data_IF_280295292899
#
_entry.id   IF_280295292899
#
_cell.length_a   1.000
_cell.length_b   1.000
_cell.length_c   1.000
_cell.angle_alpha   90.00
_cell.angle_beta   90.00
_cell.angle_gamma   90.00
#
_symmetry.space_group_name_H-M   'P 1'
#
loop_
_entity.id
_entity.type
_entity.pdbx_description
1 polymer ?
#
# COMPACT_ATOMS: atom_id res chain seq x y z
N UNK A 1 -3.77 -6.09 -2.97
CA UNK A 1 -4.34 -4.17 -2.77
C UNK A 1 -5.34 -4.14 -1.95
N UNK A 2 -6.34 -3.67 -2.04
CA UNK A 2 -7.83 -3.07 -1.20
C UNK A 2 -8.71 -4.22 -1.68
N UNK A 3 -8.93 -5.61 -1.27
CA UNK A 3 -9.68 -6.56 -2.03
C UNK A 3 -10.56 -6.97 -1.28
N UNK A 4 -12.42 -6.77 -1.63
CA UNK A 4 -13.49 -7.34 -1.24
C UNK A 4 -13.87 -8.36 -1.91
N UNK A 5 -13.80 -8.28 -3.49
CA UNK A 5 -14.32 -8.97 -4.73
C UNK A 5 -13.37 -9.53 -5.34
N UNK A 6 -14.37 -10.50 -5.70
CA UNK A 6 -14.18 -12.24 -7.17
C UNK A 6 -12.58 -12.23 -7.67
N UNK A 7 -11.82 -11.90 -7.55
CA UNK A 7 -10.27 -11.65 -8.46
C UNK A 7 -9.21 -11.80 -7.29
N UNK A 8 -9.51 -11.53 -6.33
CA UNK A 8 -8.41 -11.46 -5.29
C UNK A 8 -8.28 -12.64 -4.08
N UNK A 9 -7.86 -13.52 -3.74
CA UNK A 9 -7.65 -15.34 -3.24
C UNK A 9 -8.80 -15.96 -3.48
N UNK A 10 -9.62 -16.51 -3.12
CA UNK A 10 -10.84 -17.34 -3.71
C UNK A 10 -12.17 -16.57 -3.68
N UNK A 11 -12.20 -15.19 -3.77
CA UNK A 11 -13.28 -14.25 -4.59
C UNK A 11 -14.62 -14.14 -3.68
N UNK A 12 -14.28 -14.59 -2.39
CA UNK A 12 -15.36 -15.03 -1.58
C UNK A 12 -14.90 -14.42 -0.21
N UNK A 13 -14.01 -14.65 -0.09
CA UNK A 13 -13.80 -14.20 1.85
C UNK A 13 -12.31 -13.61 2.09
N UNK A 14 -13.13 -12.49 2.78
CA UNK A 14 -12.58 -11.45 3.08
C UNK A 14 -11.06 -11.77 3.88
N UNK A 15 -9.75 -10.96 3.00
CA UNK A 15 -8.37 -11.63 3.01
C UNK A 15 -8.05 -10.73 4.18
N UNK A 16 -7.36 -11.24 5.51
CA UNK A 16 -6.46 -10.43 6.19
C UNK A 16 -5.10 -10.69 5.79
N UNK A 17 -3.82 -9.83 5.75
CA UNK A 17 -2.80 -9.66 4.82
C UNK A 17 -2.17 -9.11 6.47
N UNK A 18 -1.11 -9.76 7.67
CA UNK A 18 -0.64 -9.00 8.20
C UNK A 18 0.91 -9.63 8.03
N UNK A 19 2.29 -9.92 7.31
CA UNK A 19 3.06 -10.28 7.16
C UNK A 19 4.69 -9.42 7.07
N UNK A 20 5.45 -9.95 7.93
CA UNK A 20 6.79 -9.19 7.76
C UNK A 20 7.16 -10.12 6.38
N UNK A 21 8.31 -8.78 6.06
CA UNK A 21 8.61 -9.08 4.24
C UNK A 21 10.27 -8.50 4.76
N UNK A 22 10.68 -8.74 3.90
CA UNK A 22 11.97 -8.59 3.68
C UNK A 22 12.55 -8.00 2.88
N UNK A 23 13.71 -7.25 2.18
CA UNK A 23 14.92 -7.14 1.25
C UNK A 23 13.38 -5.75 0.61
N UNK A 24 13.19 -4.85 1.33
CA UNK A 24 12.29 -4.00 1.25
C UNK A 24 13.04 -2.90 0.37
N UNK A 25 12.45 -2.33 -0.87
CA UNK A 25 13.37 -1.36 -1.85
C UNK A 25 12.16 -0.24 -1.69
N UNK A 26 12.68 0.82 -1.41
CA UNK A 26 11.66 1.79 -1.41
C UNK A 26 12.70 3.64 -2.00
N UNK A 27 11.84 3.50 -3.09
CA UNK A 27 12.51 4.81 -3.96
C UNK A 27 11.10 6.39 -3.46
N UNK A 28 11.59 6.92 -3.02
CA UNK A 28 10.63 8.09 -2.79
C UNK A 28 11.44 9.55 -2.49
N UNK A 29 10.81 10.64 -3.17
CA UNK A 29 10.83 11.99 -3.09
C UNK A 29 10.33 12.40 -2.10
N UNK A 30 9.98 11.42 -0.65
CA UNK A 30 9.79 12.18 1.19
C UNK A 30 11.21 11.81 1.22
N UNK A 31 11.71 13.01 1.93
CA UNK A 31 13.10 13.09 2.80
C UNK A 31 13.22 12.11 3.67
N UNK A 32 13.96 11.12 4.09
CA UNK A 32 14.25 10.10 4.61
C UNK A 32 13.77 8.71 4.05
N UNK A 33 12.47 8.86 3.66
CA UNK A 33 11.76 7.46 3.14
C UNK A 33 12.86 6.18 2.65
N UNK A 34 13.76 6.89 1.19
CA UNK A 34 14.28 6.41 0.21
C UNK A 34 15.06 5.25 0.75
N UNK A 35 15.50 4.20 0.62
CA UNK A 35 16.74 3.02 1.05
C UNK A 35 15.92 1.96 0.05
N UNK A 36 16.99 0.82 0.90
CA UNK A 36 17.24 -0.64 0.24
C UNK A 36 17.48 -1.99 1.29
N UNK A 37 16.83 -2.99 0.78
CA UNK A 37 17.31 -3.60 2.34
C UNK A 37 16.29 -3.85 3.66
N UNK A 38 15.49 -2.84 3.62
CA UNK A 38 14.64 -2.52 4.77
C UNK A 38 13.98 -3.82 5.26
N UNK A 39 13.48 -4.69 6.31
CA UNK A 39 12.47 -5.12 6.91
C UNK A 39 11.39 -4.61 7.01
N UNK A 40 10.26 -5.14 7.04
CA UNK A 40 9.10 -4.13 7.14
C UNK A 40 7.89 -4.92 7.30
N UNK A 41 6.33 -4.72 7.60
CA UNK A 41 5.65 -5.17 8.07
C UNK A 41 4.32 -4.93 6.62
N UNK A 42 3.88 -6.04 6.07
CA UNK A 42 2.11 -5.50 5.72
C UNK A 42 0.65 -5.53 6.49
N UNK A 43 0.26 -4.61 6.41
CA UNK A 43 -0.90 -4.37 7.04
C UNK A 43 -2.18 -4.45 6.42
N UNK A 44 -2.52 -5.84 5.52
CA UNK A 44 -3.93 -5.47 4.89
C UNK A 44 -4.74 -5.89 5.40
N UNK A 45 -5.68 -5.34 5.85
CA UNK A 45 -7.35 -5.69 6.32
C UNK A 45 -8.78 -5.56 5.66
N UNK A 46 -9.82 -5.92 5.43
CA UNK A 46 -10.79 -4.82 5.52
C UNK A 46 -11.98 -4.73 6.69
N UNK A 47 -11.59 -5.43 7.93
CA UNK A 47 -12.00 -5.43 9.62
C UNK A 47 -11.54 -3.72 9.72
N UNK A 48 -11.91 -3.45 11.15
CA UNK A 48 -11.19 -2.66 11.78
C UNK A 48 -10.09 -3.29 12.55
N UNK A 49 -9.23 -2.26 13.63
CA UNK A 49 -8.01 -2.61 13.75
C UNK A 49 -7.81 -1.74 14.97
N UNK A 50 -7.19 -2.17 15.89
CA UNK A 50 -6.75 -1.44 16.92
C UNK A 50 -4.62 -1.41 17.47
N UNK A 51 -4.39 -0.32 17.88
CA UNK A 51 -2.96 -0.13 18.23
C UNK A 51 -1.96 -1.50 19.02
N UNK A 52 -2.58 -2.27 19.17
CA UNK A 52 -1.82 -3.30 19.52
C UNK A 52 -0.65 -4.15 18.88
N UNK A 53 0.56 -4.32 19.26
CA UNK A 53 1.47 -4.97 19.06
C UNK A 53 1.37 -6.40 18.92
N UNK A 54 0.24 -7.34 18.47
CA UNK A 54 -0.07 -8.66 18.29
C UNK A 54 1.56 -9.39 18.10
N UNK A 55 1.83 -9.15 16.74
CA UNK A 55 3.14 -10.04 16.53
C UNK A 55 4.55 -9.35 16.80
N UNK A 56 4.22 -8.45 18.23
CA UNK A 56 5.55 -8.54 18.56
C UNK A 56 6.71 -7.84 17.72
N UNK A 57 6.54 -6.99 16.78
CA UNK A 57 7.37 -6.58 16.01
C UNK A 57 7.75 -5.46 16.96
N UNK A 58 9.61 -5.52 16.30
CA UNK A 58 10.17 -4.34 17.31
C UNK A 58 10.09 -3.31 17.19
N UNK A 59 10.17 -2.31 17.98
CA UNK A 59 9.65 -0.52 17.61
C UNK A 59 8.33 -0.30 17.91
N UNK A 60 7.52 -1.44 17.44
CA UNK A 60 5.81 -0.68 17.33
C UNK A 60 5.19 -0.55 18.80
N UNK A 61 4.64 0.10 18.27
CA UNK A 61 3.42 0.64 19.82
C UNK A 61 2.67 -0.32 20.28
N UNK A 62 1.91 -0.12 21.41
CA UNK A 62 0.89 -0.90 21.65
C UNK A 62 -0.36 -0.16 21.99
N UNK A 63 0.06 1.40 21.99
CA UNK A 63 -1.21 2.69 21.99
C UNK A 63 -1.41 3.46 20.99
N UNK A 64 -0.57 3.32 20.02
CA UNK A 64 -0.26 4.20 18.64
C UNK A 64 -0.44 3.82 17.97
N UNK A 65 -1.21 3.40 16.47
CA UNK A 65 -1.24 3.09 15.52
C UNK A 65 0.00 2.95 14.52
N UNK A 66 0.42 2.40 14.30
CA UNK A 66 1.73 2.45 13.63
C UNK A 66 2.09 1.21 12.71
N UNK A 67 3.20 0.56 12.95
CA UNK A 67 3.76 -0.61 11.99
C UNK A 67 3.88 -2.21 12.52
N UNK A 68 2.70 -2.06 13.87
CA UNK A 68 2.51 -3.26 14.33
C UNK A 68 0.99 -3.66 14.73
N UNK A 69 0.29 -2.91 14.26
CA UNK A 69 -1.64 -3.04 14.89
C UNK A 69 -1.96 -4.13 14.52
N UNK A 70 -2.92 -4.56 15.21
CA UNK A 70 -3.54 -5.82 15.55
C UNK A 70 -5.30 -5.83 14.72
N UNK A 71 -5.42 -6.16 13.90
CA UNK A 71 -6.66 -6.94 13.00
C UNK A 71 -7.67 -7.34 14.25
N UNK A 72 -8.91 -6.27 14.02
CA UNK A 72 -9.46 -6.50 14.57
C UNK A 72 -10.96 -7.13 13.96
N UNK A 73 -11.25 -8.38 14.00
CA UNK A 73 -12.10 -9.18 13.47
C UNK A 73 -13.46 -9.03 12.78
N UNK A 74 -14.24 -7.65 13.26
CA UNK A 74 -15.14 -7.13 13.60
C UNK A 74 -15.30 -5.66 12.25
N UNK A 75 -16.49 -5.19 12.31
CA UNK A 75 -16.28 -3.82 11.55
C UNK A 75 -16.14 -3.48 10.17
N UNK A 76 -15.65 -2.08 9.58
CA UNK A 76 -15.38 -2.32 8.20
C UNK A 76 -14.14 -1.29 7.71
N UNK A 77 -13.87 -0.99 8.51
CA UNK A 77 -12.83 0.78 8.10
C UNK A 77 -12.12 0.15 7.08
N UNK A 78 -11.60 -0.94 7.45
CA UNK A 78 -10.48 -1.41 6.26
C UNK A 78 -9.15 -0.29 6.28
N UNK A 79 -7.74 -1.68 5.86
CA UNK A 79 -6.49 -0.78 6.21
C UNK A 79 -6.09 -1.35 4.86
N UNK A 80 -5.09 -0.48 3.95
CA UNK A 80 -3.83 -1.36 3.17
C UNK A 80 -3.11 -1.02 3.57
N UNK A 81 -1.94 -0.53 4.16
CA UNK A 81 -0.68 -0.31 4.55
C UNK A 81 0.42 -0.99 4.56
N UNK A 82 1.91 -0.02 4.49
CA UNK A 82 3.18 -1.14 4.34
C UNK A 82 3.70 0.12 5.49
N UNK A 83 5.06 -0.54 6.07
CA UNK A 83 5.95 -0.46 6.95
C UNK A 83 7.31 -1.00 6.33
N UNK A 84 8.72 0.02 6.79
CA UNK A 84 9.75 -0.34 7.12
C UNK A 84 9.96 -0.70 8.59
N UNK A 85 10.65 -1.50 9.15
CA UNK A 85 10.43 -1.33 10.86
C UNK A 85 12.27 -1.57 11.14
N UNK A 86 13.07 -1.86 10.55
CA UNK A 86 14.80 -1.95 10.12
C UNK A 86 15.31 -2.38 9.18
N UNK A 87 16.86 -1.62 9.28
CA UNK A 87 17.61 -2.33 7.89
C UNK A 87 17.93 -1.21 7.01
N UNK A 88 17.36 0.13 7.47
CA UNK A 88 17.95 0.61 6.85
C UNK A 88 17.67 2.91 7.92
N UNK A 89 17.67 3.63 7.06
CA UNK A 89 17.52 4.73 7.82
C UNK A 89 15.58 5.38 7.94
N UNK A 90 15.16 4.65 7.57
CA UNK A 90 13.31 5.00 7.86
C UNK A 90 12.83 4.13 8.90
N UNK A 91 12.11 4.25 9.45
CA UNK A 91 10.98 3.55 10.73
C UNK A 91 9.59 3.83 10.44
N UNK A 92 9.03 2.72 10.10
CA UNK A 92 7.51 3.25 9.98
C UNK A 92 7.13 3.45 8.51
N UNK A 93 5.53 4.02 8.58
CA UNK A 93 5.09 4.07 7.46
C UNK A 93 5.81 4.63 5.72
N UNK A 94 5.60 3.45 5.21
CA UNK A 94 5.77 3.44 3.64
C UNK A 94 4.38 4.18 3.12
N UNK A 95 3.70 4.04 2.98
CA UNK A 95 2.06 4.23 2.85
C UNK A 95 0.92 3.94 3.63
N UNK A 96 0.09 4.28 3.44
CA UNK A 96 -1.51 4.36 4.16
C UNK A 96 -2.35 4.61 3.36
N UNK A 97 -3.55 3.52 3.07
CA UNK A 97 -4.74 3.75 2.47
C UNK A 97 -5.74 3.02 3.75
N UNK A 98 -6.55 3.71 4.49
CA UNK A 98 -7.31 3.09 5.29
C UNK A 98 -8.22 3.67 5.21
N UNK A 99 -9.64 3.03 5.49
CA UNK A 99 -11.07 3.60 5.99
C UNK A 99 -11.56 3.65 4.44
N UNK A 100 -11.24 2.43 3.68
CA UNK A 100 -11.83 2.17 2.43
C UNK A 100 -13.45 1.25 1.86
N UNK A 101 -13.76 1.58 3.16
CA UNK A 101 -14.68 0.42 3.14
C UNK A 101 -16.23 0.36 3.26
N UNK A 102 -16.03 2.01 4.12
CA UNK A 102 -17.69 2.64 4.88
C UNK A 102 -18.01 3.57 4.06
N UNK A 103 -17.35 3.90 2.76
CA UNK A 103 -18.13 5.32 1.89
C UNK A 103 -17.58 7.04 2.86
N UNK A 104 -17.03 6.81 4.09
CA UNK A 104 -16.25 8.05 4.68
C UNK A 104 -15.37 8.77 3.86
N UNK A 105 -14.53 9.83 4.01
CA UNK A 105 -13.34 10.16 3.61
C UNK A 105 -12.32 8.75 4.04
N UNK A 106 -11.46 9.30 2.80
CA UNK A 106 -10.49 7.69 3.19
C UNK A 106 -9.19 8.78 4.22
N UNK A 107 -8.57 7.62 4.07
CA UNK A 107 -6.78 8.20 4.80
C UNK A 107 -6.16 7.66 4.36
N UNK A 108 -5.06 8.84 3.79
CA UNK A 108 -4.06 8.79 2.56
C UNK A 108 -2.97 9.11 3.28
N UNK A 109 -1.54 8.69 2.74
CA UNK A 109 -0.28 9.32 3.43
C UNK A 109 1.14 8.23 2.74
N UNK A 110 1.80 8.91 2.46
CA UNK A 110 3.03 8.35 1.86
C UNK A 110 4.11 9.39 3.72
N UNK A 111 5.04 7.93 3.61
CA UNK A 111 6.11 8.46 5.16
C UNK A 111 4.75 8.91 6.41
N UNK A 112 5.27 8.87 7.73
CA UNK A 112 5.18 8.77 8.35
C UNK A 112 4.38 9.93 9.01
N UNK A 113 2.77 9.72 8.75
CA UNK A 113 2.11 11.47 9.79
C UNK A 113 2.82 12.31 10.48
N UNK A 114 3.18 13.62 10.23
CA UNK A 114 3.72 14.31 11.07
C UNK A 114 2.73 14.86 11.80
N UNK A 115 1.42 14.89 11.97
CA UNK A 115 0.22 15.21 12.74
C UNK A 115 -0.28 14.02 13.01
N UNK A 116 -0.71 13.11 14.05
CA UNK A 116 -1.83 12.39 14.51
C UNK A 116 -1.08 11.54 14.79
N UNK A 117 -1.78 9.95 13.91
CA UNK A 117 -1.45 8.42 14.21
C UNK A 117 0.06 8.51 13.31
N UNK A 118 1.36 7.84 13.28
CA UNK A 118 2.47 7.42 12.60
C UNK A 118 2.01 6.93 11.31
N UNK A 119 0.70 5.94 11.42
CA UNK A 119 0.46 5.45 9.95
C UNK A 119 -0.77 5.47 9.28
N UNK A 120 -1.14 7.05 9.79
CA UNK A 120 -2.23 8.05 9.01
C UNK A 120 -3.90 7.46 9.54
N UNK A 121 -3.75 6.67 10.48
CA UNK A 121 -5.03 5.91 11.15
C UNK A 121 -5.99 7.16 11.30
N UNK A 122 -7.00 6.93 11.14
CA UNK A 122 -7.87 8.10 11.15
C UNK A 122 -7.63 9.26 10.49
N UNK A 123 -7.17 9.47 9.70
CA UNK A 123 -6.38 10.98 9.36
C UNK A 123 -7.80 11.62 8.40
N UNK A 124 -8.64 11.15 7.72
CA UNK A 124 -10.18 11.72 6.94
C UNK A 124 -9.13 12.67 6.00
N UNK A 125 -8.36 12.40 5.20
CA UNK A 125 -7.75 13.34 4.82
C UNK A 125 -7.50 13.32 3.04
N UNK A 126 -8.21 12.25 2.18
CA UNK A 126 -8.12 12.06 0.98
C UNK A 126 -9.03 12.74 0.47
N UNK A 127 -9.80 14.04 0.60
CA UNK A 127 -10.44 15.10 -0.24
C UNK A 127 -9.22 16.40 -0.20
N UNK A 128 -8.12 16.24 0.63
CA UNK A 128 -6.40 16.77 0.40
C UNK A 128 -6.04 16.74 -0.63
N UNK A 129 -6.10 16.08 -1.34
CA UNK A 129 -5.47 15.81 -2.69
C UNK A 129 -5.80 16.20 -3.70
N UNK A 130 -5.34 16.27 -4.62
CA UNK A 130 -6.19 16.21 -6.15
C UNK A 130 -5.49 15.39 -6.85
N UNK A 131 -4.21 14.37 -6.60
CA UNK A 131 -4.17 13.56 -7.64
C UNK A 131 -3.94 12.23 -5.88
N UNK A 132 -4.82 11.03 -6.31
CA UNK A 132 -4.60 9.90 -5.78
C UNK A 132 -4.72 8.80 -6.28
N UNK A 133 -3.18 7.83 -6.71
CA UNK A 133 -3.12 7.07 -7.28
C UNK A 133 -2.63 5.73 -7.19
N UNK A 134 -2.97 4.60 -7.21
CA UNK A 134 -2.56 3.68 -6.58
C UNK A 134 -2.51 2.83 -7.97
N UNK A 135 -0.86 2.27 -8.21
CA UNK A 135 -0.59 1.06 -9.07
C UNK A 135 0.28 -0.12 -8.41
N UNK A 136 -0.29 -1.26 -9.14
CA UNK A 136 0.08 -2.44 -8.31
C UNK A 136 1.19 -3.21 -10.05
N UNK A 137 2.74 -3.33 -9.78
CA UNK A 137 3.36 -4.32 -10.73
C UNK A 137 3.75 -5.58 -9.84
N UNK A 138 4.31 -6.69 -10.71
CA UNK A 138 4.60 -8.00 -10.34
C UNK A 138 6.03 -7.87 -11.42
N UNK A 139 6.93 -8.38 -11.06
CA UNK A 139 8.32 -9.06 -11.64
C UNK A 139 7.84 -10.70 -12.17
N UNK A 140 7.57 -10.79 -13.25
CA UNK A 140 7.31 -12.45 -14.02
C UNK A 140 8.35 -13.42 -13.86
N UNK A 141 8.21 -14.12 -13.46
CA UNK A 141 9.22 -15.50 -13.57
C UNK A 141 8.19 -16.48 -14.55
N UNK A 142 9.08 -17.50 -15.60
CA UNK A 142 10.27 -16.55 -16.43
C UNK A 142 10.23 -15.26 -17.19
N UNK A 143 11.40 -14.27 -16.73
CA UNK A 143 11.05 -12.78 -17.45
C UNK A 143 10.14 -12.90 -18.63
N UNK A 144 9.41 -11.79 -18.68
CA UNK A 144 8.26 -11.96 -20.43
C UNK A 144 9.30 -11.89 -21.27
N UNK A 145 9.00 -13.08 -22.72
CA UNK A 145 9.76 -13.31 -24.05
C UNK A 145 9.56 -12.06 -24.49
N UNK A 146 8.52 -11.22 -24.53
CA UNK A 146 8.67 -9.82 -25.33
C UNK A 146 9.08 -8.91 -24.26
N UNK A 147 9.43 -7.81 -24.67
CA UNK A 147 9.55 -5.97 -24.19
C UNK A 147 8.14 -6.05 -23.08
N UNK A 148 8.55 -6.10 -22.00
CA UNK A 148 7.19 -6.70 -20.99
C UNK A 148 7.12 -4.91 -21.24
N UNK A 149 6.02 -4.51 -21.51
CA UNK A 149 5.48 -2.87 -21.05
C UNK A 149 5.94 -2.23 -19.68
N UNK A 150 6.85 -1.28 -20.31
CA UNK A 150 7.47 -0.27 -19.61
C UNK A 150 6.73 0.28 -18.48
N UNK A 151 6.71 -0.43 -17.37
CA UNK A 151 6.37 0.29 -16.18
C UNK A 151 7.36 1.64 -15.80
N UNK A 152 6.32 2.99 -15.89
CA UNK A 152 7.18 4.12 -16.17
C UNK A 152 8.26 4.63 -16.15
N UNK A 153 8.74 4.99 -17.29
CA UNK A 153 10.28 5.17 -17.42
C UNK A 153 10.81 6.02 -16.42
N UNK A 154 10.27 6.85 -16.30
CA UNK A 154 10.70 7.65 -14.96
C UNK A 154 11.13 7.15 -13.42
N UNK A 155 10.71 5.67 -13.24
CA UNK A 155 11.56 5.32 -12.51
C UNK A 155 12.71 4.03 -12.62
N UNK A 156 13.60 4.00 -12.29
CA UNK A 156 14.85 4.04 -12.76
C UNK A 156 14.74 2.40 -12.44
N UNK A 157 14.09 1.57 -11.39
CA UNK A 157 14.06 -0.21 -10.78
C UNK A 157 12.94 -0.37 -11.18
N UNK A 158 12.33 0.50 -12.30
CA UNK A 158 10.96 -0.61 -12.30
C UNK A 158 11.08 -1.46 -13.77
N UNK A 159 12.49 -1.69 -14.00
CA UNK A 159 12.80 -2.46 -15.25
C UNK A 159 12.22 -3.92 -15.26
N UNK A 160 11.66 -4.67 -16.12
CA UNK A 160 10.90 -5.70 -16.08
C UNK A 160 9.58 -5.97 -15.36
N UNK A 161 9.33 -4.95 -14.76
CA UNK A 161 7.63 -4.94 -14.00
C UNK A 161 6.84 -4.98 -14.62
N UNK A 162 5.62 -5.81 -14.49
CA UNK A 162 4.63 -5.43 -15.18
C UNK A 162 3.51 -4.90 -14.38
N UNK A 163 2.64 -3.54 -15.24
CA UNK A 163 1.47 -3.38 -14.44
C UNK A 163 0.09 -3.92 -14.74
N UNK A 164 -0.31 -4.75 -12.94
CA UNK A 164 -1.09 -5.39 -12.79
C UNK A 164 -2.47 -4.88 -12.70
N UNK A 165 -2.40 -3.71 -11.62
CA UNK A 165 -4.08 -2.82 -11.08
C UNK A 165 -3.40 -1.48 -11.32
N UNK A 166 -3.68 -0.79 -12.02
CA UNK A 166 -3.88 0.61 -11.53
C UNK A 166 -5.60 1.54 -10.78
N UNK A 167 -5.33 2.35 -10.06
CA UNK A 167 -6.47 2.53 -9.30
C UNK A 167 -6.40 3.93 -9.02
N UNK A 168 -7.86 4.84 -9.53
CA UNK A 168 -7.61 6.48 -8.99
C UNK A 168 -8.51 6.32 -7.40
N UNK A 169 -8.02 6.59 -6.36
CA UNK A 169 -8.28 6.43 -5.17
C UNK A 169 -9.34 7.50 -5.22
N UNK A 170 -11.13 7.17 -4.83
CA UNK A 170 -11.88 8.25 -4.91
C UNK A 170 -11.84 8.90 -3.16
N UNK A 171 -12.29 10.04 -2.67
CA UNK A 171 -12.30 10.27 -1.69
C UNK A 171 -13.13 9.48 -0.64
N UNK A 172 -14.25 9.28 -1.20
CA UNK A 172 -15.31 8.62 -0.11
C UNK A 172 -15.43 6.91 -0.66
N UNK A 173 -14.70 5.90 -0.56
CA UNK A 173 -14.49 4.38 -0.81
C UNK A 173 -15.79 4.01 -0.29
N UNK A 174 -16.40 3.18 -1.08
CA UNK A 174 -16.79 1.70 -0.39
C UNK A 174 -16.89 0.92 -0.91
N UNK A 175 -15.14 0.01 -0.74
CA UNK A 175 -15.34 -1.22 -1.05
C UNK A 175 -15.85 -2.32 -0.30
N UNK A 176 -16.87 -2.09 0.49
CA UNK A 176 -17.52 -2.81 1.33
C UNK A 176 -18.51 -3.21 0.19
N UNK A 177 -19.68 -2.03 -0.64
CA UNK A 177 -20.49 -2.08 -1.06
C UNK A 177 -20.62 -2.62 -2.81
N UNK A 178 -19.39 -2.33 -2.91
CA UNK A 178 -19.04 -2.03 -4.33
C UNK A 178 -17.46 -2.50 -4.68
N UNK A 179 -16.71 -3.23 -5.71
CA UNK A 179 -15.40 -3.66 -5.85
C UNK A 179 -14.81 -2.08 -6.16
N UNK A 180 -13.46 -2.05 -6.13
CA UNK A 180 -12.77 -1.17 -6.59
C UNK A 180 -12.92 -1.10 -7.95
N UNK A 181 -13.10 0.40 -8.93
CA UNK A 181 -12.98 0.44 -10.11
C UNK A 181 -11.88 0.52 -10.69
N UNK A 182 -11.00 -0.46 -10.92
CA UNK A 182 -9.69 -0.45 -11.51
C UNK A 182 -9.77 0.12 -13.29
N UNK A 183 -8.75 1.38 -13.36
CA UNK A 183 -8.72 2.04 -14.82
C UNK A 183 -8.02 0.76 -15.42
N UNK A 184 -7.05 0.25 -14.90
CA UNK A 184 -6.07 -1.21 -15.42
C UNK A 184 -5.90 -2.44 -14.86
N UNK A 185 -6.73 -3.50 -15.10
CA UNK A 185 -6.71 -4.44 -14.57
C UNK A 185 -6.33 -5.60 -15.45
N UNK A 186 -5.05 -6.14 -15.25
CA UNK A 186 -4.49 -7.29 -15.96
C UNK A 186 -4.86 -8.56 -15.45
N UNK A 187 -5.12 -8.61 -14.15
CA UNK A 187 -5.10 -10.01 -12.74
C UNK A 187 -4.86 -11.26 -13.83
N UNK A 188 -5.70 -11.08 -14.91
CA UNK A 188 -5.71 -12.62 -15.80
C UNK A 188 -4.42 -12.67 -16.60
N UNK A 189 -3.84 -12.00 -16.78
CA UNK A 189 -2.76 -11.85 -17.35
C UNK A 189 -1.58 -11.94 -16.53
N UNK A 190 -1.21 -12.35 -15.44
CA UNK A 190 -0.49 -12.57 -14.37
C UNK A 190 -0.09 -13.77 -13.91
N UNK A 191 0.86 -14.51 -14.65
CA UNK A 191 1.69 -15.40 -14.43
C UNK A 191 2.18 -15.36 -12.94
N UNK A 192 3.33 -16.85 -12.74
CA UNK A 192 3.72 -16.60 -11.62
C UNK A 192 5.17 -15.63 -11.65
N UNK A 193 5.12 -14.64 -10.64
CA UNK A 193 5.70 -13.74 -10.26
C UNK A 193 6.80 -14.18 -9.12
N UNK A 194 8.22 -13.19 -8.90
CA UNK A 194 8.73 -12.88 -8.11
C UNK A 194 8.82 -11.95 -7.10
N UNK A 195 8.18 -10.74 -7.25
CA UNK A 195 8.40 -9.81 -6.72
C UNK A 195 7.00 -8.89 -6.93
N UNK A 196 6.14 -8.31 -5.75
CA UNK A 196 5.40 -6.97 -5.94
C UNK A 196 5.82 -5.91 -5.70
N UNK A 197 5.17 -4.84 -6.57
CA UNK A 197 5.80 -3.10 -6.35
C UNK A 197 4.18 -2.28 -6.47
N UNK A 198 4.35 -1.27 -5.28
CA UNK A 198 3.66 -0.52 -5.45
C UNK A 198 3.73 1.13 -5.81
N UNK A 199 3.85 1.55 -6.70
CA UNK A 199 3.39 3.15 -6.87
C UNK A 199 2.49 4.01 -6.60
N UNK A 200 2.78 4.92 -5.72
CA UNK A 200 1.62 5.74 -4.87
C UNK A 200 1.83 7.23 -5.16
N UNK A 201 1.47 7.65 -5.86
CA UNK A 201 1.45 9.42 -6.14
C UNK A 201 0.14 10.16 -5.49
N UNK A 202 0.14 11.12 -4.37
CA UNK A 202 -0.65 11.67 -3.96
C UNK A 202 -0.59 13.65 -4.37
N UNK A 203 -0.68 14.11 -4.90
CA UNK A 203 -0.67 15.72 -5.00
C UNK A 203 -1.94 16.44 -3.96
N UNK A 204 -1.22 17.66 -3.06
CA UNK A 204 -2.00 18.53 -2.02
C UNK A 204 -2.52 19.94 -3.14
N UNK A 205 -3.76 19.74 -2.71
CA UNK A 205 -4.54 20.74 -3.05
C UNK A 205 -3.22 21.96 -3.02
N UNK A 206 -3.29 22.68 -4.00
CA UNK A 206 -2.89 24.01 -3.90
C UNK A 206 -1.21 24.11 -4.11
N UNK A 207 -0.48 22.56 -4.16
CA UNK A 207 0.91 22.39 -4.37
C UNK A 207 1.13 21.52 -6.25
N UNK A 208 2.06 22.25 -6.14
CA UNK A 208 2.36 21.83 -7.80
C UNK A 208 3.44 21.17 -7.97
N UNK A 209 3.83 20.20 -6.75
CA UNK A 209 4.47 19.09 -6.74
C UNK A 209 3.86 17.73 -6.11
N UNK A 210 3.84 16.57 -6.85
CA UNK A 210 2.99 15.01 -6.20
C UNK A 210 4.41 15.32 -5.07
N UNK A 211 3.55 13.97 -3.78
CA UNK A 211 4.17 13.64 -2.98
C UNK A 211 4.23 11.91 -3.60
N UNK A 212 5.51 11.50 -4.09
CA UNK A 212 5.33 10.28 -4.65
C UNK A 212 6.36 9.10 -4.05
N UNK A 213 6.21 7.58 -3.76
CA UNK A 213 6.82 6.97 -3.33
C UNK A 213 6.45 5.80 -4.01
N UNK A 214 7.48 5.41 -4.49
CA UNK A 214 6.93 3.68 -5.14
C UNK A 214 8.03 2.88 -4.24
N UNK A 215 7.54 1.89 -3.70
CA UNK A 215 7.65 0.64 -2.60
C UNK A 215 7.83 -0.41 -3.66
N UNK A 216 9.30 -0.91 -3.34
CA UNK A 216 9.07 -2.67 -4.06
C UNK A 216 9.10 -3.56 -3.21
N UNK A 217 8.34 -4.77 -3.08
CA UNK A 217 8.77 -5.69 -2.32
C UNK A 217 8.94 -6.92 -2.65
N UNK A 218 9.90 -7.61 -1.95
CA UNK A 218 9.43 -8.90 -2.74
C UNK A 218 9.02 -10.00 -2.02
N UNK A 219 8.48 -10.59 -2.32
CA UNK A 219 7.27 -11.31 -2.69
C UNK A 219 8.70 -13.41 -1.95
N UNK A 220 8.07 -13.78 -1.37
CA UNK A 220 8.80 -14.90 -0.47
C UNK A 220 9.34 -16.01 -1.97
#
# INVERSE_FOLDING_TARGET
VPCLSLQCGDGVTPTVIQQIVNNVNVVSNVAGLSGSGYTGNVEFWPYNYSPGNSLTIPGASSSTFDYGDTVDLNGSFGSMQVHVNGGGGHRGTVFAFNRFNDGAVADLGIGNNPNGQPDWSIASNANAFTVRNLKVFVLPTPPPQVDPYIADKNIQDADGFQLVYALDIPTNPNYRAAKPDYSVDNSQSVSSFSRIAYLWSLTIIGSGSPWTSLLMMHGR
#
